data_IF_907464273396
#
_entry.id   IF_907464273396
#
_cell.length_a   1.000
_cell.length_b   1.000
_cell.length_c   1.000
_cell.angle_alpha   90.00
_cell.angle_beta   90.00
_cell.angle_gamma   90.00
#
_symmetry.space_group_name_H-M   'P 1'
#
loop_
_entity.id
_entity.type
_entity.pdbx_description
1 polymer ?
#
# COMPACT_ATOMS: atom_id res chain seq x y z
N UNK A 1 28.37 5.79 17.99
CA UNK A 1 27.79 5.67 16.50
C UNK A 1 28.63 4.72 15.63
N UNK A 2 28.56 3.47 15.68
CA UNK A 2 29.69 2.50 15.05
C UNK A 2 28.84 2.85 13.55
N UNK A 3 29.66 3.28 12.68
CA UNK A 3 29.64 3.13 11.08
C UNK A 3 29.50 2.06 10.54
N UNK A 4 28.73 0.88 10.82
CA UNK A 4 28.86 -0.42 10.25
C UNK A 4 29.40 -0.34 8.35
N UNK A 5 30.63 -0.53 8.67
CA UNK A 5 31.20 -0.49 7.32
C UNK A 5 31.25 -2.17 6.59
N UNK A 6 30.29 -2.32 5.51
CA UNK A 6 30.69 -3.23 4.89
C UNK A 6 31.66 -3.96 4.36
N UNK A 7 32.82 -4.83 4.84
CA UNK A 7 33.76 -4.89 4.88
C UNK A 7 34.33 -5.08 3.42
N UNK A 8 33.10 -4.89 2.32
CA UNK A 8 33.17 -5.54 1.02
C UNK A 8 33.25 -4.23 0.18
N UNK A 9 32.43 -3.29 0.86
CA UNK A 9 32.00 -2.03 -0.17
C UNK A 9 30.65 -2.00 -0.85
N UNK A 10 29.64 -3.36 -0.83
CA UNK A 10 28.66 -3.32 -1.66
C UNK A 10 27.39 -2.16 -0.90
N UNK A 11 26.63 -2.62 -2.17
CA UNK A 11 25.33 -1.64 -1.73
C UNK A 11 24.71 -1.98 -0.44
N UNK A 12 23.94 -0.69 0.74
CA UNK A 12 23.65 -1.05 1.61
C UNK A 12 22.16 -1.62 1.77
N UNK A 13 22.35 -3.30 1.18
CA UNK A 13 21.26 -4.46 0.86
C UNK A 13 21.34 -4.89 1.97
N UNK A 14 22.45 -5.47 2.63
CA UNK A 14 22.59 -6.29 4.26
C UNK A 14 23.35 -5.37 5.07
N UNK A 15 22.87 -6.07 6.58
CA UNK A 15 23.27 -5.27 7.79
C UNK A 15 24.19 -5.85 8.09
N UNK A 16 25.51 -7.23 7.53
CA UNK A 16 26.34 -7.44 7.68
C UNK A 16 27.10 -8.29 6.84
N UNK A 17 28.48 -8.93 6.70
CA UNK A 17 29.06 -9.43 5.45
C UNK A 17 30.21 -10.24 6.09
N UNK A 18 30.13 -11.71 6.55
CA UNK A 18 31.39 -12.12 7.04
C UNK A 18 31.61 -13.46 5.76
N UNK A 19 33.03 -13.10 6.19
CA UNK A 19 34.00 -14.71 5.33
C UNK A 19 33.58 -15.44 6.45
N UNK A 20 33.60 -16.89 6.27
CA UNK A 20 33.54 -18.25 6.41
C UNK A 20 35.38 -18.44 6.87
N UNK A 21 35.51 -19.12 7.89
CA UNK A 21 37.09 -19.18 8.08
C UNK A 21 37.73 -19.66 6.71
N UNK A 22 37.40 -20.87 5.95
CA UNK A 22 38.11 -21.33 5.23
C UNK A 22 37.90 -20.31 3.63
N UNK A 23 37.52 -19.18 4.11
CA UNK A 23 37.95 -18.42 2.69
C UNK A 23 36.88 -18.09 1.62
N UNK A 24 36.46 -19.29 1.55
CA UNK A 24 35.74 -19.62 0.17
C UNK A 24 34.26 -19.28 0.32
N UNK A 25 33.42 -19.12 1.37
CA UNK A 25 32.05 -18.71 1.20
C UNK A 25 32.05 -17.27 1.78
N UNK A 26 31.10 -16.49 1.53
CA UNK A 26 30.79 -14.99 2.14
C UNK A 26 28.92 -15.56 2.39
N UNK A 27 28.99 -15.16 4.04
CA UNK A 27 27.90 -14.82 4.81
C UNK A 27 27.59 -13.64 4.65
N UNK A 28 25.98 -13.48 4.03
CA UNK A 28 25.42 -12.12 4.54
C UNK A 28 24.16 -12.04 5.41
N UNK A 29 24.21 -11.21 6.14
CA UNK A 29 23.37 -11.02 7.66
C UNK A 29 22.46 -9.95 7.37
N UNK A 30 20.98 -10.30 6.59
CA UNK A 30 19.34 -9.49 6.39
C UNK A 30 18.25 -9.96 7.39
N UNK A 31 18.50 -9.24 8.27
CA UNK A 31 17.39 -9.82 9.47
C UNK A 31 16.36 -8.86 8.85
N UNK A 32 14.97 -9.46 8.73
CA UNK A 32 13.34 -9.06 8.71
C UNK A 32 13.24 -6.99 9.39
N UNK A 33 13.51 -6.03 8.51
CA UNK A 33 13.37 -4.93 9.34
C UNK A 33 11.87 -4.46 10.14
N UNK A 34 12.46 -4.48 11.32
CA UNK A 34 11.41 -3.87 12.17
C UNK A 34 10.60 -3.11 11.63
N UNK A 35 9.20 -2.06 11.80
CA UNK A 35 8.71 -0.94 11.71
C UNK A 35 8.46 -0.34 13.40
N UNK A 36 8.68 0.31 13.82
CA UNK A 36 8.26 1.05 15.10
C UNK A 36 6.66 1.72 14.72
N UNK A 37 6.18 1.15 15.94
CA UNK A 37 5.00 1.77 16.84
C UNK A 37 4.63 3.16 16.25
N UNK A 38 5.30 3.92 16.46
CA UNK A 38 5.52 5.88 16.27
C UNK A 38 5.50 6.15 15.46
N UNK A 39 5.97 5.35 14.07
CA UNK A 39 5.74 5.72 12.38
C UNK A 39 4.25 5.49 12.06
N UNK A 40 3.34 4.03 12.79
CA UNK A 40 2.57 3.89 12.24
C UNK A 40 1.33 5.07 12.68
N UNK A 41 0.17 5.24 11.64
CA UNK A 41 -1.33 5.42 12.02
C UNK A 41 -1.98 4.97 12.49
N UNK A 42 -3.32 5.24 13.50
CA UNK A 42 -4.52 4.72 14.15
C UNK A 42 -5.00 4.24 12.78
N UNK A 43 -5.82 3.45 12.70
CA UNK A 43 -6.74 2.30 12.05
C UNK A 43 -8.09 3.40 11.54
N UNK A 44 -8.59 4.25 10.70
CA UNK A 44 -9.76 5.03 10.78
C UNK A 44 -10.58 4.33 11.11
N UNK A 45 -11.55 5.01 12.52
CA UNK A 45 -12.98 4.71 12.71
C UNK A 45 -13.74 4.49 11.49
N UNK A 46 -14.61 3.49 11.10
CA UNK A 46 -15.50 3.07 10.03
C UNK A 46 -16.34 4.32 10.85
N UNK A 47 -16.90 5.65 10.27
CA UNK A 47 -18.02 5.83 10.45
C UNK A 47 -18.83 5.81 9.62
N UNK A 48 -19.90 4.45 10.67
CA UNK A 48 -20.97 3.88 10.33
C UNK A 48 -22.12 4.95 9.80
N UNK A 49 -22.00 5.10 8.13
CA UNK A 49 -22.40 6.03 7.12
C UNK A 49 -24.37 5.35 7.95
N UNK A 50 -25.06 6.91 8.36
CA UNK A 50 -26.17 6.76 8.61
C UNK A 50 -27.39 6.51 7.75
N UNK A 51 -27.53 5.10 7.93
CA UNK A 51 -28.60 3.95 6.82
C UNK A 51 -29.63 3.87 7.97
N UNK A 52 -29.68 4.64 9.26
CA UNK A 52 -31.43 4.03 10.10
C UNK A 52 -32.64 4.77 9.91
N UNK A 53 -32.62 5.30 8.26
CA UNK A 53 -33.79 6.18 7.75
C UNK A 53 -34.30 4.86 6.56
N UNK A 54 -35.30 4.50 6.62
CA UNK A 54 -36.27 3.23 5.61
C UNK A 54 -36.11 4.17 4.53
N UNK A 55 -36.61 5.49 4.13
CA UNK A 55 -37.05 6.42 2.93
C UNK A 55 -35.61 6.58 2.28
N UNK A 56 -34.55 6.66 2.98
CA UNK A 56 -33.31 7.00 2.26
C UNK A 56 -32.68 5.92 1.64
N UNK A 57 -32.59 5.01 2.28
CA UNK A 57 -32.35 3.43 1.71
C UNK A 57 -33.35 3.52 0.23
N UNK A 58 -34.26 3.34 -0.28
CA UNK A 58 -35.30 3.36 -1.49
C UNK A 58 -34.56 4.42 -2.30
N UNK A 59 -34.39 5.41 -1.62
CA UNK A 59 -34.25 6.61 -2.40
C UNK A 59 -32.47 6.43 -3.10
N UNK A 60 -32.05 5.97 -2.71
CA UNK A 60 -30.39 5.47 -2.52
C UNK A 60 -30.33 4.43 -3.25
N UNK A 61 -31.24 3.40 -3.43
CA UNK A 61 -30.52 1.97 -4.21
C UNK A 61 -31.37 2.90 -5.66
N UNK A 62 -32.38 3.55 -5.84
CA UNK A 62 -33.25 4.27 -6.69
C UNK A 62 -32.23 4.53 -7.85
N UNK A 63 -31.22 5.83 -7.09
CA UNK A 63 -29.55 6.17 -7.68
C UNK A 63 -28.62 5.72 -8.18
N UNK A 64 -28.87 4.18 -7.58
CA UNK A 64 -27.58 3.67 -7.53
C UNK A 64 -28.04 2.54 -8.78
N UNK A 65 -29.27 2.15 -9.10
CA UNK A 65 -29.69 1.68 -10.27
C UNK A 65 -29.64 2.14 -11.53
N UNK A 66 -29.65 3.65 -11.02
CA UNK A 66 -30.21 4.78 -12.36
C UNK A 66 -28.33 4.64 -13.10
N UNK A 67 -27.40 4.70 -11.94
CA UNK A 67 -25.95 5.10 -11.90
C UNK A 67 -24.96 3.58 -12.86
N UNK A 68 -26.39 2.45 -13.33
CA UNK A 68 -25.49 1.01 -13.79
C UNK A 68 -25.95 1.68 -15.76
N UNK A 69 -26.72 2.35 -15.80
CA UNK A 69 -26.90 2.59 -17.10
C UNK A 69 -26.24 4.26 -17.77
N UNK A 70 -25.07 3.91 -17.03
CA UNK A 70 -23.70 5.16 -17.54
C UNK A 70 -23.24 5.86 -19.00
N UNK A 71 -23.60 6.62 -19.64
CA UNK A 71 -22.85 6.35 -21.26
C UNK A 71 -21.41 5.95 -20.94
N UNK A 72 -20.97 4.98 -21.96
CA UNK A 72 -19.38 4.84 -22.02
C UNK A 72 -18.60 5.54 -21.77
N UNK A 73 -18.59 6.60 -22.32
CA UNK A 73 -17.78 7.86 -22.44
C UNK A 73 -17.48 8.58 -20.91
N UNK A 74 -18.49 8.51 -20.53
CA UNK A 74 -18.41 8.72 -18.89
C UNK A 74 -18.07 8.10 -17.99
N UNK A 75 -17.87 6.68 -18.24
CA UNK A 75 -18.51 5.52 -17.66
C UNK A 75 -16.37 5.80 -17.60
N UNK A 76 -15.61 5.79 -18.46
CA UNK A 76 -14.78 5.85 -18.60
C UNK A 76 -13.68 7.14 -18.39
N UNK A 77 -14.20 8.25 -18.44
CA UNK A 77 -13.98 9.46 -17.61
C UNK A 77 -13.87 9.29 -16.11
N UNK A 78 -14.71 8.69 -15.45
CA UNK A 78 -14.59 8.40 -14.13
C UNK A 78 -13.64 7.54 -13.70
N UNK A 79 -13.68 6.02 -14.53
CA UNK A 79 -12.45 4.95 -14.32
C UNK A 79 -11.13 5.70 -14.28
N UNK A 80 -10.76 6.87 -15.92
CA UNK A 80 -9.36 7.28 -15.72
C UNK A 80 -9.59 8.68 -14.65
N UNK A 81 -10.22 8.78 -13.94
CA UNK A 81 -10.33 9.79 -13.29
C UNK A 81 -9.76 8.93 -11.51
N UNK A 82 -10.37 7.77 -11.13
CA UNK A 82 -10.16 7.19 -9.82
C UNK A 82 -8.72 6.31 -10.13
N UNK A 83 -8.68 5.59 -10.59
CA UNK A 83 -7.12 5.02 -11.61
C UNK A 83 -6.47 5.44 -11.93
N UNK A 84 -6.37 7.15 -12.07
CA UNK A 84 -5.20 8.02 -12.46
C UNK A 84 -4.63 7.12 -14.13
N UNK A 85 -5.34 6.42 -14.96
CA UNK A 85 -5.18 6.25 -15.99
C UNK A 85 -5.55 7.32 -16.97
N UNK A 86 -4.71 6.80 -18.62
CA UNK A 86 -5.14 7.14 -19.77
C UNK A 86 -6.31 6.66 -20.39
N UNK A 87 -7.27 6.79 -21.27
CA UNK A 87 -8.39 6.94 -21.57
C UNK A 87 -8.39 5.27 -22.62
N UNK A 88 -7.44 4.70 -22.86
CA UNK A 88 -6.54 3.96 -23.75
C UNK A 88 -6.69 2.27 -23.06
#
# INVERSE_FOLDING_TARGET
>A
LSINKNAIGGRRLVEGVAVAPNGKTIVAWHPDPSYPYEFSKPLPTATESQSTSLMKEESLRTAMSAFKDKRPEVAREELMRLTHTTKH
#
